data_IF_553727901493
#
_entry.id   IF_553727901493
#
_cell.length_a   1.000
_cell.length_b   1.000
_cell.length_c   1.000
_cell.angle_alpha   90.00
_cell.angle_beta   90.00
_cell.angle_gamma   90.00
#
_symmetry.space_group_name_H-M   'P 1'
#
loop_
_entity.id
_entity.type
_entity.pdbx_description
1 polymer ?
#
# COMPACT_ATOMS: atom_id res chain seq x y z
N UNK A 1 -22.13 6.53 8.22
CA UNK A 1 -22.05 7.12 7.48
C UNK A 1 -22.91 5.42 6.43
N UNK A 2 -23.28 4.69 7.01
CA UNK A 2 -24.59 3.51 7.04
C UNK A 2 -25.49 3.66 6.67
N UNK A 3 -26.35 4.87 8.35
CA UNK A 3 -27.43 5.59 8.33
C UNK A 3 -27.70 6.12 6.83
N UNK A 4 -26.72 7.26 6.69
CA UNK A 4 -27.14 8.30 5.34
C UNK A 4 -27.19 7.33 3.96
N UNK A 5 -26.20 6.32 3.73
CA UNK A 5 -26.36 5.15 2.95
C UNK A 5 -27.15 4.66 2.25
N UNK A 6 -28.14 3.70 3.59
CA UNK A 6 -29.42 3.31 3.85
C UNK A 6 -30.51 4.48 3.45
N UNK A 7 -30.67 5.38 4.17
CA UNK A 7 -31.60 6.69 4.49
C UNK A 7 -31.97 6.70 2.34
N UNK A 8 -30.61 7.23 1.79
CA UNK A 8 -30.14 7.54 0.54
C UNK A 8 -31.09 6.04 -0.17
N UNK A 9 -30.66 4.76 0.03
CA UNK A 9 -30.91 3.81 -0.77
C UNK A 9 -32.38 3.73 -0.53
N UNK A 10 -33.06 3.99 0.39
CA UNK A 10 -34.62 4.36 0.94
C UNK A 10 -35.29 5.23 0.13
N UNK A 11 -34.62 6.40 -0.50
CA UNK A 11 -35.29 7.19 -1.32
C UNK A 11 -35.41 7.03 -2.83
N UNK A 12 -34.54 5.34 -3.09
CA UNK A 12 -34.78 5.39 -4.39
C UNK A 12 -34.97 3.88 -4.88
N UNK A 13 -34.95 3.05 -3.80
CA UNK A 13 -35.67 1.36 -3.24
C UNK A 13 -36.69 1.41 -2.24
N UNK A 14 -37.46 0.15 -2.36
CA UNK A 14 -37.62 -0.33 -1.12
C UNK A 14 -36.76 -1.24 -0.10
N UNK A 15 -37.33 -1.00 1.04
CA UNK A 15 -36.78 -1.79 2.25
C UNK A 15 -36.00 -3.37 2.14
N UNK A 16 -37.36 -4.07 1.09
CA UNK A 16 -37.18 -5.54 1.32
C UNK A 16 -35.66 -5.65 0.19
N UNK A 17 -35.76 -5.26 -0.60
CA UNK A 17 -34.90 -5.21 -1.91
C UNK A 17 -33.37 -4.49 -1.50
N UNK A 18 -33.43 -3.52 -0.87
CA UNK A 18 -32.66 -3.07 0.41
C UNK A 18 -31.79 -4.00 0.69
N UNK A 19 -32.27 -4.77 1.69
CA UNK A 19 -31.64 -5.37 2.38
C UNK A 19 -31.74 -6.90 1.90
N UNK A 20 -32.14 -7.46 0.72
CA UNK A 20 -31.50 -8.30 0.02
C UNK A 20 -30.66 -8.60 -0.88
N UNK A 21 -30.13 -7.36 -0.79
CA UNK A 21 -28.88 -6.88 -1.89
C UNK A 21 -27.78 -5.98 -0.67
N UNK A 22 -27.67 -6.20 0.49
CA UNK A 22 -26.88 -5.78 1.13
C UNK A 22 -26.26 -6.73 1.71
N UNK A 23 -24.74 -6.97 1.86
CA UNK A 23 -24.17 -7.43 2.63
C UNK A 23 -23.09 -7.00 3.76
N UNK A 24 -23.42 -6.92 5.15
CA UNK A 24 -22.49 -6.24 6.11
C UNK A 24 -21.49 -7.29 6.60
N UNK A 25 -20.13 -6.90 6.61
CA UNK A 25 -18.94 -7.07 7.54
C UNK A 25 -18.57 -6.77 8.88
N UNK A 26 -19.00 -7.24 9.48
CA UNK A 26 -19.03 -7.03 10.89
C UNK A 26 -18.42 -8.58 11.98
N UNK A 27 -18.05 -7.70 13.30
CA UNK A 27 -17.68 -9.07 14.12
C UNK A 27 -19.45 -9.44 14.66
N UNK A 28 -19.39 -10.80 14.41
CA UNK A 28 -20.60 -11.69 15.10
C UNK A 28 -20.42 -10.99 16.62
N UNK A 29 -20.78 -10.27 17.37
CA UNK A 29 -20.78 -9.79 18.76
C UNK A 29 -22.05 -8.77 18.68
N UNK A 30 -22.56 -8.03 19.79
CA UNK A 30 -23.47 -7.33 20.65
C UNK A 30 -22.48 -6.15 19.95
N UNK A 31 -23.20 -5.13 18.75
CA UNK A 31 -22.22 -4.25 18.30
C UNK A 31 -23.43 -3.92 17.29
N UNK A 32 -23.47 -1.80 16.97
CA UNK A 32 -24.40 -1.37 16.10
C UNK A 32 -25.07 -2.24 14.56
N UNK A 33 -23.72 -2.66 14.06
CA UNK A 33 -23.78 -3.36 12.57
C UNK A 33 -24.26 -4.33 12.42
N UNK A 34 -23.72 -5.63 13.71
CA UNK A 34 -24.30 -6.91 13.61
C UNK A 34 -26.00 -6.66 14.32
N UNK A 35 -26.45 -5.99 15.05
CA UNK A 35 -27.68 -5.54 15.45
C UNK A 35 -28.87 -5.02 13.98
N UNK A 36 -28.06 -4.41 13.63
CA UNK A 36 -28.77 -3.70 12.39
C UNK A 36 -29.13 -4.51 11.47
N UNK A 37 -28.27 -5.39 11.11
CA UNK A 37 -27.85 -6.72 10.12
C UNK A 37 -29.36 -7.48 10.64
N UNK A 38 -29.07 -8.24 12.19
CA UNK A 38 -30.60 -8.97 12.70
C UNK A 38 -31.35 -8.31 12.33
N UNK A 39 -31.71 -7.33 13.00
CA UNK A 39 -33.06 -6.65 13.14
C UNK A 39 -34.05 -6.93 11.37
N UNK A 40 -32.90 -6.32 10.67
CA UNK A 40 -33.13 -5.96 9.13
C UNK A 40 -32.94 -7.49 8.14
N UNK A 41 -32.69 -8.59 8.62
CA UNK A 41 -32.40 -9.88 8.08
C UNK A 41 -31.71 -9.66 6.84
N UNK A 42 -30.44 -8.78 7.20
CA UNK A 42 -29.17 -8.84 6.34
C UNK A 42 -28.28 -9.47 6.83
N UNK A 43 -27.34 -10.16 5.53
CA UNK A 43 -26.63 -11.35 5.08
C UNK A 43 -25.58 -10.46 5.99
N UNK A 44 -24.85 -11.19 7.01
CA UNK A 44 -23.58 -10.77 7.40
C UNK A 44 -22.48 -11.57 7.32
N UNK A 45 -21.37 -11.28 6.94
CA UNK A 45 -19.97 -12.11 6.93
C UNK A 45 -18.86 -11.79 8.45
N UNK A 46 -18.86 -12.44 8.80
CA UNK A 46 -18.02 -12.44 10.29
C UNK A 46 -16.58 -11.91 9.90
N UNK A 47 -16.52 -10.60 10.08
CA UNK A 47 -15.25 -10.02 10.61
C UNK A 47 -14.30 -11.36 11.79
N UNK A 48 -12.92 -11.66 11.13
CA UNK A 48 -12.22 -12.26 12.53
C UNK A 48 -11.53 -11.18 13.36
N UNK A 49 -12.41 -10.53 14.21
CA UNK A 49 -11.42 -9.61 15.58
C UNK A 49 -10.29 -9.59 15.76
N UNK A 50 -9.39 -10.94 15.37
CA UNK A 50 -8.11 -10.66 15.49
C UNK A 50 -6.86 -10.34 14.64
N UNK A 51 -7.70 -10.17 13.80
CA UNK A 51 -7.04 -9.44 12.61
C UNK A 51 -7.68 -7.23 12.61
N UNK A 52 -6.55 -6.87 12.81
CA UNK A 52 -6.78 -5.37 12.71
C UNK A 52 -6.91 -5.16 11.37
N UNK A 53 -7.85 -3.96 10.99
CA UNK A 53 -8.35 -3.43 9.65
C UNK A 53 -7.53 -3.38 8.58
N UNK A 54 -5.76 -2.30 9.54
CA UNK A 54 -4.93 -1.86 8.88
C UNK A 54 -4.09 -3.91 8.19
N UNK A 55 -4.48 -4.84 8.46
CA UNK A 55 -4.10 -5.96 8.19
C UNK A 55 -4.93 -6.95 7.32
N UNK A 56 -6.12 -6.57 7.26
CA UNK A 56 -7.51 -6.78 6.83
C UNK A 56 -7.43 -7.47 5.26
N UNK A 57 -6.57 -6.72 4.46
CA UNK A 57 -6.63 -6.81 2.97
C UNK A 57 -6.86 -8.11 2.36
N UNK A 58 -6.18 -9.55 3.33
CA UNK A 58 -6.55 -10.53 2.78
C UNK A 58 -8.01 -11.49 3.69
N UNK A 59 -8.32 -10.39 4.23
CA UNK A 59 -9.62 -11.06 5.11
C UNK A 59 -10.86 -10.79 4.13
N UNK A 60 -12.15 -11.32 4.65
CA UNK A 60 -13.20 -10.87 4.45
C UNK A 60 -13.49 -9.73 3.95
N UNK A 61 -13.19 -8.67 5.05
CA UNK A 61 -13.09 -7.40 4.36
C UNK A 61 -12.77 -6.61 2.95
N UNK A 62 -11.40 -7.51 2.36
CA UNK A 62 -10.77 -7.30 1.50
C UNK A 62 -11.33 -8.18 -0.16
N UNK A 63 -11.16 -9.12 0.36
CA UNK A 63 -11.55 -10.45 -0.74
C UNK A 63 -12.96 -10.67 -0.79
N UNK A 64 -13.81 -10.27 -0.08
CA UNK A 64 -15.20 -10.19 -0.84
C UNK A 64 -15.80 -9.59 -2.02
N UNK A 65 -15.03 -8.92 -2.59
CA UNK A 65 -15.24 -7.81 -3.66
C UNK A 65 -14.52 -8.76 -4.64
N UNK A 66 -14.03 -9.54 -4.58
CA UNK A 66 -12.96 -10.56 -5.80
C UNK A 66 -12.96 -11.64 -5.47
N UNK A 67 -13.03 -12.51 -6.96
CA UNK A 67 -13.45 -13.79 -7.43
C UNK A 67 -11.82 -14.21 -7.68
N UNK A 68 -10.86 -14.50 -6.78
CA UNK A 68 -9.82 -14.87 -6.90
C UNK A 68 -9.60 -15.97 -5.82
N UNK A 69 -8.44 -16.84 -6.27
CA UNK A 69 -8.38 -18.38 -6.28
C UNK A 69 -7.82 -17.89 -4.71
N UNK A 70 -8.28 -18.73 -3.70
CA UNK A 70 -7.71 -18.49 -2.47
C UNK A 70 -5.90 -19.62 -2.03
N UNK A 71 -5.92 -20.09 -3.21
CA UNK A 71 -4.43 -20.71 -3.30
C UNK A 71 -3.66 -20.01 -3.77
N UNK A 72 -3.83 -19.04 -4.69
CA UNK A 72 -2.87 -18.25 -5.05
C UNK A 72 -2.53 -16.97 -4.10
N UNK A 73 -3.26 -16.62 -3.27
CA UNK A 73 -3.08 -15.83 -1.93
C UNK A 73 -2.02 -16.84 -1.08
N UNK A 74 -2.94 -17.62 -0.76
CA UNK A 74 -2.16 -18.48 0.51
C UNK A 74 -0.58 -18.72 -0.24
N UNK A 75 -0.15 -19.03 -1.72
CA UNK A 75 0.92 -19.12 -2.14
C UNK A 75 2.12 -18.15 -2.29
N UNK A 76 1.16 -16.90 -2.63
CA UNK A 76 1.92 -15.51 -2.36
C UNK A 76 2.50 -15.29 -1.67
N UNK A 77 1.37 -15.56 -0.13
CA UNK A 77 2.08 -15.04 1.09
C UNK A 77 3.21 -16.12 1.64
N UNK A 78 2.89 -17.59 1.65
CA UNK A 78 3.94 -18.40 1.94
C UNK A 78 5.09 -18.45 0.86
N UNK A 79 5.44 -17.51 -0.22
CA UNK A 79 6.71 -17.37 -0.51
C UNK A 79 7.74 -16.52 0.16
N UNK A 80 7.08 -15.27 0.80
CA UNK A 80 7.04 -14.40 1.25
C UNK A 80 7.89 -14.70 2.74
N UNK A 81 7.25 -15.83 3.55
CA UNK A 81 7.33 -16.34 4.78
C UNK A 81 8.49 -17.56 4.59
N UNK A 82 8.52 -18.45 3.61
CA UNK A 82 9.58 -19.04 3.72
C UNK A 82 10.74 -18.22 3.83
N UNK A 83 11.06 -17.24 2.45
CA UNK A 83 12.25 -16.52 2.77
C UNK A 83 12.45 -15.64 3.94
N UNK A 84 11.60 -15.35 4.92
CA UNK A 84 11.87 -15.11 6.30
C UNK A 84 12.42 -16.08 6.87
N UNK A 85 12.15 -17.55 6.98
CA UNK A 85 12.07 -18.80 7.53
C UNK A 85 14.00 -19.06 7.15
N UNK A 86 13.93 -18.77 6.18
CA UNK A 86 15.18 -19.50 5.39
C UNK A 86 16.61 -18.41 6.35
N UNK A 87 16.37 -17.78 6.78
CA UNK A 87 17.25 -16.94 7.29
C UNK A 87 18.53 -16.32 6.53
N UNK A 88 18.23 -15.91 5.43
CA UNK A 88 19.45 -15.73 4.33
C UNK A 88 19.37 -14.48 4.40
N UNK A 89 20.58 -13.48 5.37
CA UNK A 89 21.34 -11.92 5.36
C UNK A 89 21.35 -11.93 4.05
N UNK A 90 21.81 -12.65 2.72
CA UNK A 90 22.06 -11.93 1.38
C UNK A 90 20.77 -12.00 0.45
N UNK A 91 20.06 -12.21 0.81
CA UNK A 91 18.90 -12.12 0.50
C UNK A 91 18.10 -11.14 0.44
N UNK A 92 18.53 -9.82 -0.17
CA UNK A 92 17.88 -8.41 -0.11
C UNK A 92 16.01 -8.71 -0.54
N UNK A 93 15.33 -9.92 -0.66
CA UNK A 93 14.13 -9.87 -0.92
C UNK A 93 13.34 -10.41 0.63
N UNK A 94 14.62 -10.88 1.31
CA UNK A 94 14.10 -11.17 2.94
C UNK A 94 13.51 -10.14 3.70
N UNK A 95 12.50 -9.92 4.20
CA UNK A 95 11.94 -9.01 5.05
C UNK A 95 12.72 -8.21 5.77
N UNK A 96 13.40 -9.40 6.56
CA UNK A 96 14.21 -8.75 7.62
C UNK A 96 15.53 -8.11 7.43
N UNK A 97 15.85 -8.06 6.27
CA UNK A 97 17.17 -7.22 5.82
C UNK A 97 16.86 -6.14 5.29
N UNK A 98 15.61 -6.30 4.74
CA UNK A 98 14.90 -4.68 4.69
C UNK A 98 14.84 -3.87 5.97
N UNK A 99 13.62 -4.76 6.44
CA UNK A 99 13.92 -3.59 8.39
C UNK A 99 15.07 -3.50 8.68
N UNK A 100 15.88 -4.16 8.87
CA UNK A 100 17.44 -3.51 9.17
C UNK A 100 18.41 -2.59 8.88
N UNK A 101 17.95 -2.36 6.90
CA UNK A 101 18.87 -1.09 6.64
C UNK A 101 17.82 0.37 6.60
N UNK A 102 15.90 -0.02 7.24
CA UNK A 102 15.02 1.12 7.23
C UNK A 102 15.43 1.36 8.90
N UNK A 103 15.87 0.75 10.02
CA UNK A 103 16.08 0.99 11.20
C UNK A 103 17.26 1.93 11.19
N UNK A 104 18.73 1.55 10.40
CA UNK A 104 19.96 2.11 10.46
C UNK A 104 20.02 3.01 9.69
N UNK A 105 18.62 3.13 8.60
CA UNK A 105 18.43 5.05 8.03
C UNK A 105 17.56 5.49 9.11
N UNK A 106 16.55 5.44 10.08
CA UNK A 106 16.44 6.08 10.99
C UNK A 106 17.10 6.47 12.21
N UNK A 107 18.01 5.67 12.46
CA UNK A 107 19.55 6.10 13.41
C UNK A 107 20.33 7.03 12.18
N UNK A 108 19.91 6.72 11.26
CA UNK A 108 21.06 8.42 10.21
C UNK A 108 20.05 10.01 10.35
N UNK A 109 18.98 9.62 10.64
CA UNK A 109 17.88 11.15 10.64
C UNK A 109 17.58 10.55 9.51
N UNK A 110 16.63 9.62 8.74
CA UNK A 110 16.16 9.43 7.54
C UNK A 110 14.80 9.15 8.20
N UNK A 111 13.44 10.48 7.74
CA UNK A 111 12.45 10.72 8.16
C UNK A 111 11.21 10.61 7.60
N UNK A 112 11.55 10.23 6.20
CA UNK A 112 10.51 10.06 5.31
C UNK A 112 10.54 8.46 3.97
N UNK A 113 9.52 8.21 4.56
CA UNK A 113 9.47 6.71 3.69
C UNK A 113 8.57 7.29 1.91
N UNK A 114 9.53 6.99 0.96
CA UNK A 114 8.67 7.58 -0.20
C UNK A 114 8.89 6.68 -1.05
N UNK A 115 7.41 6.18 -1.45
CA UNK A 115 7.04 5.37 -2.46
C UNK A 115 7.11 6.49 -3.64
N UNK A 116 8.11 6.23 -4.75
CA UNK A 116 8.01 6.83 -6.21
C UNK A 116 7.00 5.62 -7.10
N UNK A 117 6.09 6.29 -7.26
CA UNK A 117 5.25 4.92 -8.28
C UNK A 117 5.90 5.47 -9.79
N UNK A 118 6.20 4.87 -10.84
CA UNK A 118 5.68 5.36 -12.11
C UNK A 118 4.99 4.21 -12.60
N UNK A 119 4.31 3.51 -12.21
CA UNK A 119 2.60 2.66 -12.14
C UNK A 119 1.75 3.83 -11.57
N UNK A 120 1.06 4.71 -12.22
CA UNK A 120 0.04 5.36 -11.18
C UNK A 120 -1.35 4.04 -10.99
N UNK A 121 -1.14 2.93 -11.73
CA UNK A 121 -2.01 1.72 -10.61
C UNK A 121 -2.19 1.41 -9.46
N UNK A 122 -0.63 1.77 -8.97
CA UNK A 122 -0.32 1.12 -7.41
C UNK A 122 -0.34 2.69 -6.85
N UNK A 123 -1.66 3.60 -7.29
CA UNK A 123 -1.47 4.93 -6.00
C UNK A 123 -2.25 4.31 -4.88
N UNK A 124 -3.49 3.62 -5.11
CA UNK A 124 -4.10 3.05 -4.17
C UNK A 124 -3.70 1.99 -3.13
N UNK A 125 -2.53 1.28 -3.88
CA UNK A 125 -1.69 0.84 -2.66
C UNK A 125 -0.57 1.55 -1.94
N UNK A 126 -0.39 2.19 -2.42
CA UNK A 126 0.27 3.05 -1.46
C UNK A 126 -0.19 4.28 -0.49
N UNK A 127 -1.64 4.25 -0.97
CA UNK A 127 -2.59 4.80 0.30
C UNK A 127 -2.65 3.25 1.45
N UNK A 128 -3.12 2.27 0.86
CA UNK A 128 -2.96 1.46 1.61
C UNK A 128 -1.43 1.27 2.77
N UNK A 129 -0.58 0.98 2.16
CA UNK A 129 0.78 1.03 2.63
C UNK A 129 0.78 2.32 3.81
N UNK A 130 0.73 3.86 3.09
CA UNK A 130 0.48 4.82 4.05
C UNK A 130 -0.68 4.07 5.39
N UNK A 131 -1.33 3.70 5.29
CA UNK A 131 -1.93 3.24 6.93
C UNK A 131 -1.35 2.34 7.37
N UNK A 132 -0.98 1.31 7.05
CA UNK A 132 -0.14 0.23 7.51
C UNK A 132 0.87 0.37 8.26
N UNK A 133 2.09 1.52 7.30
CA UNK A 133 3.41 1.85 8.00
C UNK A 133 2.80 2.89 9.00
N UNK A 134 2.47 4.34 8.86
CA UNK A 134 2.42 4.98 10.15
C UNK A 134 1.63 4.31 11.11
N UNK A 135 -0.09 3.61 11.36
CA UNK A 135 -0.92 3.68 12.35
C UNK A 135 0.48 2.48 13.39
N UNK A 136 0.65 1.46 12.50
CA UNK A 136 2.16 0.90 13.30
C UNK A 136 2.60 1.06 13.70
N UNK A 137 3.50 1.70 13.07
CA UNK A 137 4.77 2.51 13.34
C UNK A 137 5.07 3.79 13.87
N UNK A 138 4.05 4.75 13.71
CA UNK A 138 3.99 6.12 14.51
C UNK A 138 3.45 5.89 15.44
N UNK A 139 5.05 5.72 16.63
CA UNK A 139 4.05 5.61 18.38
C UNK A 139 5.40 6.14 18.78
N UNK A 140 6.79 6.56 17.82
CA UNK A 140 7.72 7.31 19.00
C UNK A 140 8.16 7.96 17.70
N UNK A 141 8.95 9.19 18.18
CA UNK A 141 9.41 10.48 17.41
C UNK A 141 10.15 9.57 16.36
N UNK A 142 10.82 8.47 16.00
CA UNK A 142 11.90 7.99 15.23
C UNK A 142 11.23 7.80 14.08
N UNK A 143 9.90 7.63 13.81
CA UNK A 143 9.20 6.86 12.71
C UNK A 143 8.50 7.77 11.78
N UNK A 144 9.37 6.81 10.62
CA UNK A 144 9.74 7.43 9.34
C UNK A 144 7.84 8.07 8.63
N UNK A 145 7.94 9.22 7.60
CA UNK A 145 6.13 9.15 7.60
C UNK A 145 6.73 8.70 6.18
N UNK A 146 5.20 7.42 5.67
CA UNK A 146 4.96 7.14 4.63
C UNK A 146 4.59 8.54 3.64
N UNK A 147 5.25 8.96 2.57
CA UNK A 147 4.54 9.54 1.36
C UNK A 147 4.27 9.35 -0.32
N UNK A 148 3.65 9.44 -0.97
CA UNK A 148 3.35 8.97 -2.52
C UNK A 148 4.47 10.38 -3.41
N UNK A 149 5.23 9.79 -3.85
CA UNK A 149 5.03 10.76 -5.19
C UNK A 149 4.88 9.78 -6.52
N UNK A 150 4.23 10.55 -7.78
CA UNK A 150 4.27 9.69 -9.10
C UNK A 150 4.28 10.67 -10.25
N UNK A 151 5.67 9.40 -10.26
CA UNK A 151 7.07 9.63 -11.46
C UNK A 151 6.14 9.73 -12.79
N UNK A 152 6.28 10.19 -14.36
CA UNK A 152 7.19 10.76 -14.11
C UNK A 152 7.14 12.85 -13.71
N UNK A 153 5.48 12.80 -13.70
CA UNK A 153 4.82 13.51 -13.01
C UNK A 153 6.04 14.67 -12.34
N UNK A 154 5.85 14.44 -11.15
CA UNK A 154 6.85 14.70 -9.95
C UNK A 154 8.46 15.13 -10.23
N UNK A 155 8.72 14.67 -11.23
CA UNK A 155 9.97 15.37 -11.94
C UNK A 155 9.75 16.36 -11.87
N UNK A 156 9.17 17.31 -12.21
CA UNK A 156 8.77 18.56 -12.17
C UNK A 156 8.13 19.45 -11.12
N UNK A 157 8.12 18.57 -9.70
CA UNK A 157 7.48 19.51 -8.44
C UNK A 157 8.56 19.01 -7.48
N UNK A 158 9.09 17.64 -7.37
CA UNK A 158 9.14 17.39 -6.02
C UNK A 158 10.50 16.37 -6.25
N UNK A 159 11.56 16.44 -7.64
CA UNK A 159 12.29 16.33 -8.18
C UNK A 159 13.56 16.92 -7.44
N UNK A 160 13.81 17.93 -7.97
CA UNK A 160 14.59 18.93 -6.92
C UNK A 160 14.93 18.87 -5.51
N UNK A 161 13.75 18.73 -4.82
CA UNK A 161 13.71 18.73 -3.27
C UNK A 161 14.22 17.03 -3.32
N UNK A 162 14.38 15.76 -4.00
CA UNK A 162 14.73 14.75 -3.62
C UNK A 162 16.22 14.79 -3.75
N UNK A 163 16.61 15.06 -5.27
CA UNK A 163 17.87 15.52 -5.31
C UNK A 163 18.86 16.42 -4.78
N UNK A 164 18.01 17.55 -4.73
CA UNK A 164 19.26 18.58 -4.08
C UNK A 164 19.25 19.19 -2.58
N UNK A 165 17.76 18.59 -2.16
CA UNK A 165 17.18 19.23 -0.32
C UNK A 165 17.49 18.28 0.28
N UNK A 166 17.38 17.95 1.24
CA UNK A 166 18.07 17.42 2.50
C UNK A 166 17.66 16.35 2.33
N UNK A 167 18.72 15.35 3.12
CA UNK A 167 18.95 13.73 3.03
C UNK A 167 18.27 13.09 4.03
N UNK A 168 16.85 13.21 3.93
CA UNK A 168 16.67 12.67 5.29
C UNK A 168 15.08 11.87 4.87
N UNK A 169 15.30 11.47 3.09
CA UNK A 169 14.12 10.41 2.54
C UNK A 169 14.97 9.40 2.02
N UNK A 170 14.32 8.43 2.13
CA UNK A 170 14.41 6.67 1.52
C UNK A 170 13.23 6.86 0.24
N UNK A 171 13.36 5.68 -0.03
CA UNK A 171 12.73 5.78 -1.49
C UNK A 171 12.48 4.39 -2.23
N UNK A 172 11.04 3.57 -2.31
CA UNK A 172 10.65 2.67 -2.72
C UNK A 172 10.39 2.77 -4.42
N UNK A 173 10.71 2.52 -5.50
CA UNK A 173 10.33 3.06 -6.55
C UNK A 173 10.21 1.76 -7.16
N UNK A 174 8.98 2.24 -7.28
CA UNK A 174 8.39 0.97 -7.98
C UNK A 174 8.77 1.22 -9.95
N UNK A 175 9.00 0.77 -10.47
CA UNK A 175 9.07 0.89 -11.91
C UNK A 175 8.06 0.73 -12.82
N UNK A 176 7.74 1.45 -13.98
CA UNK A 176 6.41 1.16 -14.61
C UNK A 176 6.04 0.25 -15.29
N UNK A 177 4.77 -0.40 -15.34
CA UNK A 177 4.07 -1.30 -16.11
C UNK A 177 4.46 -1.56 -16.99
N UNK A 178 4.52 -2.75 -17.50
CA UNK A 178 4.93 -2.84 -19.32
C UNK A 178 3.01 -2.86 -19.78
N UNK A 179 2.81 -1.79 -20.65
CA UNK A 179 1.81 -1.07 -21.30
C UNK A 179 1.87 -0.11 -21.69
N UNK A 180 1.64 -0.61 -22.91
CA UNK A 180 1.59 0.32 -24.33
C UNK A 180 0.15 1.13 -24.72
N UNK A 181 0.08 2.12 -24.00
CA UNK A 181 -1.06 2.95 -24.70
C UNK A 181 -0.97 3.22 -25.57
N UNK A 182 0.21 4.61 -25.95
CA UNK A 182 0.25 4.43 -27.35
C UNK A 182 1.38 3.77 -28.31
N UNK A 183 1.49 4.12 -29.91
CA UNK A 183 2.62 3.39 -30.37
C UNK A 183 4.00 4.04 -30.63
N UNK A 184 3.55 5.37 -30.80
CA UNK A 184 4.23 6.48 -31.16
C UNK A 184 3.93 7.71 -31.08
N UNK A 185 5.06 8.95 -30.41
CA UNK A 185 4.34 10.61 -30.71
C UNK A 185 3.91 10.77 -32.76
N UNK A 186 3.48 11.90 -32.38
CA UNK A 186 3.13 12.15 -34.15
C UNK A 186 4.78 13.28 -34.42
N UNK A 187 4.99 13.05 -36.09
CA UNK A 187 6.03 13.78 -35.92
C UNK A 187 5.65 15.14 -36.45
N UNK A 188 6.20 16.37 -35.16
CA UNK A 188 5.52 17.26 -35.45
C UNK A 188 6.75 18.40 -35.41
N UNK A 189 7.63 18.03 -34.86
CA UNK A 189 9.08 18.61 -35.26
C UNK A 189 9.50 19.17 -34.01
N UNK A 190 9.00 18.59 -32.70
CA UNK A 190 9.45 18.84 -31.45
C UNK A 190 10.87 18.41 -30.71
N UNK A 191 11.33 18.12 -31.72
CA UNK A 191 12.60 17.45 -31.38
C UNK A 191 12.87 15.96 -30.98
N UNK A 192 13.54 15.71 -30.51
CA UNK A 192 14.60 13.88 -30.40
C UNK A 192 13.19 12.96 -29.77
N UNK A 193 12.23 13.67 -28.99
CA UNK A 193 11.50 12.78 -27.97
C UNK A 193 10.72 12.37 -29.31
N UNK A 194 10.51 12.51 -30.29
CA UNK A 194 9.30 11.92 -31.08
C UNK A 194 10.51 10.81 -31.86
N UNK A 195 10.81 10.48 -31.41
CA UNK A 195 12.14 9.47 -32.19
C UNK A 195 12.08 8.13 -30.62
N UNK A 196 11.17 8.32 -30.07
CA UNK A 196 11.17 7.03 -29.26
C UNK A 196 9.80 6.82 -29.14
N UNK A 197 9.02 6.02 -28.43
CA UNK A 197 8.04 5.40 -27.93
C UNK A 197 7.72 6.29 -26.45
N UNK A 198 6.35 6.25 -25.99
CA UNK A 198 6.03 6.83 -24.69
C UNK A 198 6.41 5.98 -23.71
N UNK A 199 6.07 4.83 -24.03
CA UNK A 199 7.06 3.47 -23.39
C UNK A 199 8.02 3.83 -22.78
N UNK A 200 8.96 3.73 -24.04
CA UNK A 200 10.48 3.92 -23.99
C UNK A 200 10.87 5.05 -23.74
N UNK A 201 10.31 5.81 -23.67
CA UNK A 201 10.72 7.65 -22.57
C UNK A 201 10.50 7.71 -21.13
N UNK A 202 9.11 7.02 -20.83
CA UNK A 202 9.00 6.81 -19.53
C UNK A 202 9.75 5.88 -18.60
N UNK A 203 10.51 4.94 -19.31
CA UNK A 203 11.28 3.61 -19.07
C UNK A 203 12.70 4.72 -18.78
N UNK A 204 13.21 5.51 -20.26
CA UNK A 204 14.08 6.11 -19.72
C UNK A 204 14.05 7.34 -18.55
N UNK A 205 13.17 7.85 -18.29
CA UNK A 205 12.99 8.92 -17.24
C UNK A 205 13.20 8.08 -15.90
N UNK A 206 12.68 6.88 -15.42
CA UNK A 206 12.97 5.65 -14.69
C UNK A 206 14.45 5.30 -14.85
N UNK A 207 14.68 4.82 -15.76
CA UNK A 207 16.29 4.54 -15.87
C UNK A 207 17.11 6.23 -15.24
N UNK A 208 16.96 6.95 -15.80
CA UNK A 208 17.61 8.52 -15.84
C UNK A 208 17.43 9.00 -14.06
N UNK A 209 16.51 8.67 -13.88
CA UNK A 209 16.48 8.88 -12.22
C UNK A 209 17.23 8.07 -10.91
N UNK A 210 17.10 6.76 -11.39
CA UNK A 210 17.97 5.40 -10.58
C UNK A 210 19.23 6.11 -10.82
N UNK A 211 20.10 6.46 -12.30
CA UNK A 211 21.04 6.54 -12.24
C UNK A 211 21.70 7.51 -11.43
N UNK A 212 20.60 8.63 -11.39
CA UNK A 212 20.79 10.05 -10.91
C UNK A 212 20.90 9.72 -9.14
N UNK A 213 20.35 8.64 -8.57
CA UNK A 213 20.14 8.35 -7.39
C UNK A 213 21.51 7.45 -6.62
N UNK A 214 21.93 6.82 -7.46
CA UNK A 214 23.29 5.78 -7.74
C UNK A 214 24.43 7.14 -7.47
N UNK A 215 24.01 7.86 -8.24
CA UNK A 215 25.57 9.11 -8.76
C UNK A 215 25.84 9.69 -7.44
N UNK A 216 24.09 9.96 -7.05
CA UNK A 216 24.53 10.97 -5.70
C UNK A 216 24.29 10.37 -4.27
N UNK A 217 24.37 9.19 -4.36
CA UNK A 217 24.20 7.90 -2.82
C UNK A 217 23.16 8.41 -2.12
N UNK A 218 21.99 8.60 -2.99
CA UNK A 218 20.20 9.04 -2.42
C UNK A 218 20.11 7.52 -2.02
N UNK A 219 19.67 7.08 -0.42
CA UNK A 219 19.18 5.72 -0.01
C UNK A 219 17.86 5.43 -1.08
N UNK A 220 17.48 4.23 -1.64
CA UNK A 220 16.47 3.43 -1.95
C UNK A 220 16.66 2.00 -2.41
N UNK A 221 15.55 1.63 -2.32
CA UNK A 221 15.27 0.47 -3.25
C UNK A 221 14.34 0.32 -4.87
N UNK A 222 14.46 -0.98 -5.75
CA UNK A 222 13.92 -1.21 -6.22
C UNK A 222 13.10 -2.35 -6.22
N UNK A 223 11.56 -1.74 -6.24
CA UNK A 223 10.53 -2.97 -6.13
C UNK A 223 11.03 -3.67 -7.70
N UNK A 224 11.12 -5.32 -7.80
CA UNK A 224 11.17 -6.26 -8.75
C UNK A 224 9.45 -6.77 -8.88
N UNK A 225 9.22 -6.61 -10.03
CA UNK A 225 7.88 -7.36 -10.34
C UNK A 225 7.85 -8.66 -11.37
N UNK A 226 7.59 -9.68 -11.09
CA UNK A 226 7.49 -10.89 -12.01
C UNK A 226 6.96 -10.39 -13.62
N UNK A 227 7.57 -10.15 -14.57
CA UNK A 227 6.96 -9.40 -15.69
C UNK A 227 5.96 -10.20 -16.67
N UNK A 228 4.92 -11.07 -16.02
CA UNK A 228 3.96 -11.64 -16.96
C UNK A 228 2.66 -11.03 -16.66
N UNK A 229 2.02 -10.83 -17.46
CA UNK A 229 0.57 -10.50 -17.23
C UNK A 229 -0.23 -10.67 -16.47
N UNK A 230 -0.54 -12.56 -16.24
CA UNK A 230 -1.00 -13.51 -15.08
C UNK A 230 -0.10 -13.50 -13.86
N UNK A 231 0.68 -12.91 -13.80
CA UNK A 231 1.62 -12.85 -12.31
C UNK A 231 1.10 -11.20 -11.91
N UNK A 232 0.10 -10.47 -12.10
CA UNK A 232 -0.25 -8.92 -11.44
C UNK A 232 -0.86 -9.45 -10.35
N UNK A 233 -1.34 -10.72 -10.32
CA UNK A 233 -2.47 -10.87 -8.87
C UNK A 233 -1.44 -11.05 -7.79
N UNK A 234 -0.67 -12.12 -8.54
CA UNK A 234 0.52 -13.08 -7.17
C UNK A 234 1.45 -11.93 -6.81
N UNK A 235 2.25 -11.14 -7.67
CA UNK A 235 2.63 -9.80 -7.85
C UNK A 235 2.54 -9.05 -6.60
N UNK A 236 0.74 -8.23 -6.99
CA UNK A 236 0.55 -7.64 -5.63
C UNK A 236 0.54 -8.26 -4.26
N UNK A 237 -0.04 -9.87 -3.99
CA UNK A 237 -0.13 -10.89 -2.69
C UNK A 237 0.80 -11.21 -2.22
N UNK A 238 2.22 -10.53 -2.86
CA UNK A 238 3.61 -11.00 -2.39
C UNK A 238 3.64 -9.64 -2.02
N UNK A 239 3.18 -8.58 -2.21
CA UNK A 239 3.90 -7.07 -2.06
C UNK A 239 3.04 -6.90 -0.67
N UNK A 240 1.85 -7.05 -0.97
CA UNK A 240 1.11 -7.13 0.36
C UNK A 240 1.94 -7.50 1.56
N UNK A 241 2.19 -9.10 1.66
CA UNK A 241 2.66 -10.18 2.39
C UNK A 241 3.83 -9.44 2.65
N UNK A 242 4.69 -9.07 1.76
CA UNK A 242 5.91 -8.34 2.11
C UNK A 242 6.19 -7.25 3.60
N UNK A 243 4.87 -6.05 2.70
CA UNK A 243 5.35 -5.14 3.50
C UNK A 243 4.71 -5.12 5.10
N UNK A 244 3.27 -6.59 4.71
CA UNK A 244 2.95 -6.63 6.51
C UNK A 244 4.04 -7.19 7.58
N UNK A 245 5.10 -7.95 6.53
CA UNK A 245 5.60 -8.79 7.70
C UNK A 245 6.60 -7.81 7.84
N UNK A 246 7.30 -6.87 6.73
CA UNK A 246 8.62 -6.16 7.26
C UNK A 246 7.87 -5.00 7.80
N UNK A 247 6.73 -4.53 8.18
CA UNK A 247 6.06 -3.62 9.30
C UNK A 247 6.17 -4.18 10.45
N UNK A 248 5.97 -5.64 10.40
CA UNK A 248 5.71 -6.16 11.78
C UNK A 248 7.38 -6.09 12.65
N UNK A 249 8.14 -6.41 11.62
CA UNK A 249 9.26 -6.66 12.13
C UNK A 249 10.04 -5.54 12.64
N UNK A 250 9.70 -4.46 11.96
CA UNK A 250 10.75 -3.13 12.29
C UNK A 250 9.34 -2.85 13.75
N UNK A 251 8.00 -3.05 13.84
CA UNK A 251 7.64 -2.25 15.31
C UNK A 251 8.41 -3.70 16.43
N UNK A 252 8.36 -4.47 16.56
CA UNK A 252 8.78 -5.50 17.30
C UNK A 252 10.36 -5.20 17.18
N UNK A 253 11.40 -4.57 16.41
CA UNK A 253 12.55 -4.31 16.34
C UNK A 253 12.93 -3.08 17.23
N UNK A 254 11.65 -2.09 17.21
CA UNK A 254 11.75 -0.77 17.53
C UNK A 254 11.22 -0.77 19.31
N UNK A 255 10.70 -2.30 19.68
CA UNK A 255 9.81 -2.15 21.21
C UNK A 255 8.77 -1.67 21.02
N UNK A 256 7.63 -1.41 20.31
CA UNK A 256 6.75 -1.24 19.95
C UNK A 256 5.41 -2.13 19.56
N UNK A 257 4.77 -2.08 19.87
CA UNK A 257 3.14 -2.69 19.51
C UNK A 257 2.92 -2.50 18.11
N UNK A 258 3.30 -3.12 17.30
CA UNK A 258 2.32 -2.90 15.18
C UNK A 258 1.10 -3.06 15.25
N UNK A 259 0.34 -3.58 16.43
CA UNK A 259 -1.19 -3.64 16.28
C UNK A 259 -2.20 -3.06 16.62
N UNK A 260 -1.87 -1.95 18.00
CA UNK A 260 -2.70 -1.27 18.53
C UNK A 260 -2.63 0.49 17.62
N UNK A 261 -3.81 0.93 18.13
CA UNK A 261 -3.85 2.69 17.21
C UNK A 261 -4.12 4.00 18.61
N UNK A 262 -3.43 3.49 20.32
CA UNK A 262 -3.70 4.56 21.04
C UNK A 262 -4.52 5.94 20.95
N UNK A 263 -3.22 6.63 20.03
CA UNK A 263 -3.64 8.28 20.49
C UNK A 263 -4.88 8.25 19.11
N UNK A 264 -5.39 7.22 17.97
CA UNK A 264 -6.32 7.35 17.44
C UNK A 264 -7.77 7.84 18.10
N UNK A 265 -7.72 7.25 19.29
CA UNK A 265 -8.84 7.13 20.00
C UNK A 265 -9.05 8.64 20.61
N UNK A 266 -7.68 9.72 21.09
CA UNK A 266 -8.54 10.74 21.79
C UNK A 266 -9.46 11.73 20.59
N UNK A 267 -9.31 11.24 19.36
CA UNK A 267 -10.26 12.04 18.41
C UNK A 267 -11.77 11.55 18.48
N UNK A 268 -11.44 10.03 18.55
CA UNK A 268 -13.31 9.63 18.33
C UNK A 268 -13.69 10.52 19.98
N UNK A 269 -12.88 10.46 20.80
CA UNK A 269 -13.57 10.91 22.33
C UNK A 269 -14.16 12.25 21.77
N UNK A 270 -12.73 13.27 21.55
CA UNK A 270 -13.55 14.79 21.22
C UNK A 270 -14.12 15.05 20.33
N UNK A 271 -14.39 13.94 19.29
CA UNK A 271 -15.28 14.38 17.83
C UNK A 271 -16.96 13.90 18.96
N UNK A 272 -17.00 13.38 19.55
CA UNK A 272 -18.58 13.50 20.72
C UNK A 272 -18.49 14.19 21.89
N UNK A 273 -17.45 14.61 22.13
CA UNK A 273 -17.83 15.44 23.43
C UNK A 273 -17.24 16.86 22.85
N UNK A 274 -17.58 17.74 21.57
CA UNK A 274 -17.18 18.79 21.20
C UNK A 274 -18.80 19.24 20.43
#
# INVERSE_FOLDING_TARGET
MLNLIYQHLLSISNKELINNNLVIVTEVADNILNNFANQNDIQVVSHNKKIGGRYSVFSETGMILFDINPKEISDSANSVVSKLMENNVDDQSNPTVNAAIILSLQEQGVKFNVNLLYDYSLKNYSYWFHQLFAESLGKNENAMTPTTSICPKDHHSMAQLFIGGPKDKFFNIYPPAHSEHFKSFADLDMGIIQKKTPENLLQSQYLGLVKTFRNKKIPHRIIKFIDKFQSRESNMFELFSYNILETIILGYAQNINPYDQPAVEDIKINTFNS
#
